data_IF_786388236350
#
_entry.id   IF_786388236350
#
_cell.length_a   1.000
_cell.length_b   1.000
_cell.length_c   1.000
_cell.angle_alpha   90.00
_cell.angle_beta   90.00
_cell.angle_gamma   90.00
#
_symmetry.space_group_name_H-M   'P 1'
#
loop_
_entity.id
_entity.type
_entity.pdbx_description
1 polymer ?
#
# COMPACT_ATOMS: atom_id res chain seq x y z
N UNK A 1 -11.68 2.51 4.31
CA UNK A 1 -12.13 2.06 2.89
C UNK A 1 -12.05 3.98 2.86
N UNK A 2 -10.75 4.29 2.07
CA UNK A 2 -10.03 5.32 2.11
C UNK A 2 -10.29 6.78 0.57
N UNK A 3 -10.44 5.41 -0.44
CA UNK A 3 -10.83 6.30 -1.79
C UNK A 3 -11.94 6.38 -2.37
N UNK A 4 -12.83 7.10 -2.74
CA UNK A 4 -14.80 7.40 -3.19
C UNK A 4 -13.82 7.75 -5.08
N UNK A 5 -14.92 6.94 -5.44
CA UNK A 5 -15.46 7.13 -6.49
C UNK A 5 -16.18 7.99 -7.43
N UNK A 6 -16.05 9.14 -7.58
CA UNK A 6 -17.26 10.14 -8.13
C UNK A 6 -17.84 9.53 -9.59
N UNK A 7 -19.29 10.00 -9.69
CA UNK A 7 -19.77 9.78 -10.93
C UNK A 7 -19.25 10.27 -12.13
N UNK A 8 -18.04 10.56 -12.44
CA UNK A 8 -17.43 10.95 -13.72
C UNK A 8 -16.05 9.81 -13.30
N UNK A 9 -15.85 9.25 -12.66
CA UNK A 9 -14.68 8.51 -12.14
C UNK A 9 -13.85 8.53 -11.94
N UNK A 10 -13.74 10.01 -10.91
CA UNK A 10 -12.80 10.62 -10.41
C UNK A 10 -12.43 10.47 -9.16
N UNK A 11 -11.15 9.73 -9.16
CA UNK A 11 -11.32 9.27 -7.58
C UNK A 11 -10.50 10.02 -6.56
N UNK A 12 -11.41 10.28 -5.32
CA UNK A 12 -10.84 11.21 -4.03
C UNK A 12 -10.91 10.64 -2.99
N UNK A 13 -9.53 10.72 -2.29
CA UNK A 13 -9.04 10.43 -0.93
C UNK A 13 -9.79 10.98 0.25
N UNK A 14 -10.45 10.34 1.06
CA UNK A 14 -11.22 10.74 2.35
C UNK A 14 -11.06 9.99 3.41
N UNK A 15 -11.33 10.74 4.87
CA UNK A 15 -11.11 9.88 5.73
C UNK A 15 -9.83 10.02 6.62
N UNK A 16 -9.53 11.07 6.71
CA UNK A 16 -8.71 12.05 8.03
C UNK A 16 -8.67 12.17 8.98
N UNK A 17 -9.69 11.29 9.64
CA UNK A 17 -10.44 11.73 11.37
C UNK A 17 -9.46 11.04 11.94
N UNK A 18 -8.41 10.09 12.01
CA UNK A 18 -7.28 9.42 12.42
C UNK A 18 -6.09 9.67 12.23
N UNK A 19 -5.64 11.31 11.23
CA UNK A 19 -4.08 11.76 10.80
C UNK A 19 -3.30 12.65 12.09
N UNK A 20 -2.23 12.43 12.23
CA UNK A 20 -1.86 12.87 13.56
C UNK A 20 -0.30 13.99 12.74
N UNK A 21 -0.42 14.65 13.53
CA UNK A 21 1.23 15.26 12.74
C UNK A 21 2.15 14.66 13.02
N UNK A 22 3.29 14.53 11.98
CA UNK A 22 4.36 13.95 11.76
C UNK A 22 5.22 14.27 12.98
N UNK A 23 5.24 12.94 13.61
CA UNK A 23 5.72 12.82 14.91
C UNK A 23 5.31 12.75 16.60
N UNK A 24 4.03 13.27 16.63
CA UNK A 24 3.04 13.30 17.44
C UNK A 24 3.00 11.55 18.42
N UNK A 25 3.07 10.77 17.81
CA UNK A 25 2.12 9.32 18.09
C UNK A 25 3.16 8.40 18.55
N UNK A 26 3.92 8.49 19.41
CA UNK A 26 4.78 7.52 20.15
C UNK A 26 4.03 7.29 21.38
N UNK A 27 3.69 5.94 21.01
CA UNK A 27 2.89 5.11 21.45
C UNK A 27 1.33 4.97 21.94
N UNK A 28 0.94 5.87 20.97
CA UNK A 28 -1.10 5.59 20.91
C UNK A 28 -1.43 4.34 20.20
N UNK A 29 -2.40 3.74 20.58
CA UNK A 29 -2.58 2.45 19.76
C UNK A 29 -2.46 2.63 18.39
N UNK A 30 -2.16 1.40 17.87
CA UNK A 30 -2.78 1.16 16.43
C UNK A 30 -3.86 1.55 15.93
N UNK A 31 -4.36 2.43 15.49
CA UNK A 31 -5.65 2.68 14.77
C UNK A 31 -5.21 2.61 13.34
N UNK A 32 -5.99 1.59 12.96
CA UNK A 32 -6.69 1.65 11.39
C UNK A 32 -6.32 0.46 11.13
N UNK A 33 -6.57 0.48 9.90
CA UNK A 33 -6.47 -1.41 9.21
C UNK A 33 -5.20 -1.97 9.55
N UNK A 34 -4.92 -2.77 9.81
CA UNK A 34 -3.70 -3.71 10.30
C UNK A 34 -3.13 -4.02 8.83
N UNK A 35 -3.74 -4.76 7.54
CA UNK A 35 -3.07 -5.37 6.46
C UNK A 35 -2.66 -4.30 5.53
N UNK A 36 -2.63 -2.75 5.61
CA UNK A 36 -2.10 -1.50 5.08
C UNK A 36 -0.94 -1.01 5.60
N UNK A 37 -1.10 -0.98 6.98
CA UNK A 37 0.20 -0.28 7.52
C UNK A 37 1.36 -0.90 7.43
N UNK A 38 2.31 0.29 6.99
CA UNK A 38 3.97 -0.17 7.44
C UNK A 38 4.37 -0.70 8.52
N UNK A 39 5.13 -1.24 8.23
CA UNK A 39 6.01 -2.50 9.74
C UNK A 39 6.70 -1.23 10.69
N UNK A 40 6.92 0.28 10.68
CA UNK A 40 7.50 1.20 11.52
C UNK A 40 6.17 2.09 12.16
N UNK A 41 5.02 1.84 11.68
CA UNK A 41 4.00 2.43 11.83
C UNK A 41 3.21 1.36 12.96
N UNK A 42 3.49 0.15 12.43
CA UNK A 42 2.64 -1.48 13.44
C UNK A 42 3.61 -1.94 15.05
N UNK A 43 5.11 -0.92 14.54
CA UNK A 43 5.87 -1.23 16.02
C UNK A 43 6.26 0.23 16.68
N UNK A 44 5.89 1.24 16.10
CA UNK A 44 6.10 2.25 16.59
C UNK A 44 5.02 3.38 16.90
N UNK A 45 3.83 2.87 16.21
CA UNK A 45 2.51 3.84 15.78
C UNK A 45 3.01 5.84 14.95
N UNK A 46 4.28 5.35 14.86
CA UNK A 46 5.06 6.48 14.14
C UNK A 46 4.57 6.77 12.02
N UNK A 47 3.11 7.34 12.32
CA UNK A 47 3.20 7.83 10.67
C UNK A 47 4.25 8.76 9.95
N UNK A 48 4.74 8.56 8.67
CA UNK A 48 5.73 9.26 8.02
C UNK A 48 4.44 9.39 6.29
N UNK A 49 5.37 10.46 5.96
CA UNK A 49 5.24 10.10 3.98
C UNK A 49 5.39 8.58 3.53
N UNK A 50 6.51 8.60 3.88
CA UNK A 50 7.38 6.97 3.74
C UNK A 50 6.09 5.85 4.05
N UNK A 51 5.37 5.83 5.46
CA UNK A 51 4.14 4.75 5.49
C UNK A 51 3.44 5.15 4.47
N UNK A 52 2.69 6.64 4.50
CA UNK A 52 1.42 6.68 3.42
C UNK A 52 1.69 6.04 2.18
N UNK A 53 3.10 6.19 1.72
CA UNK A 53 3.42 5.29 0.46
C UNK A 53 3.64 3.63 0.24
N UNK A 54 3.73 3.22 1.64
CA UNK A 54 3.84 1.65 1.62
C UNK A 54 2.35 1.29 2.02
N UNK A 55 1.67 2.04 2.84
CA UNK A 55 -0.40 1.66 2.51
C UNK A 55 -0.84 1.97 0.61
N UNK A 56 -0.09 3.20 0.36
CA UNK A 56 -0.32 2.97 -1.42
C UNK A 56 -0.39 1.97 -2.30
N UNK A 57 1.11 1.29 -1.49
CA UNK A 57 1.63 -0.05 -2.61
C UNK A 57 0.57 -0.96 -2.10
N UNK A 58 0.61 -1.39 -1.52
CA UNK A 58 -0.62 -2.05 -0.82
C UNK A 58 -1.77 -2.04 -1.41
N UNK A 59 -2.22 -0.69 -1.59
CA UNK A 59 -3.63 -0.48 -2.15
C UNK A 59 -3.34 -1.10 -3.98
N UNK A 60 -2.57 -0.42 -4.38
CA UNK A 60 -2.54 -0.94 -5.94
C UNK A 60 -2.30 -2.61 -6.14
N UNK A 61 -1.50 -3.10 -5.22
CA UNK A 61 -1.83 -4.25 -5.10
C UNK A 61 -3.26 -4.99 -4.98
N UNK A 62 -3.68 -4.30 -4.42
CA UNK A 62 -5.15 -5.10 -4.15
C UNK A 62 -6.15 -4.22 -5.24
N UNK A 63 -6.07 -3.60 -5.80
CA UNK A 63 -6.90 -3.06 -6.92
C UNK A 63 -6.24 -3.91 -8.36
N UNK A 64 -5.06 -4.37 -8.42
CA UNK A 64 -4.54 -4.92 -9.22
C UNK A 64 -5.35 -6.56 -9.16
N UNK A 65 -4.94 -7.42 -7.82
CA UNK A 65 -5.39 -8.42 -7.40
C UNK A 65 -6.98 -8.75 -7.12
N UNK A 66 -7.68 -7.43 -7.05
CA UNK A 66 -8.92 -8.01 -6.65
C UNK A 66 -9.33 -8.76 -5.67
N UNK A 67 -8.71 -8.89 -4.66
CA UNK A 67 -8.61 -9.38 -2.94
C UNK A 67 -8.36 -8.71 -2.13
N UNK A 68 -8.95 -9.00 -1.14
CA UNK A 68 -8.29 -7.98 0.34
C UNK A 68 -7.15 -8.45 0.74
N UNK A 69 -6.10 -7.71 1.19
CA UNK A 69 -4.83 -7.98 1.55
C UNK A 69 -5.25 -8.96 3.03
N UNK A 70 -4.45 -9.75 2.40
CA UNK A 70 -4.37 -10.87 4.25
C UNK A 70 -5.33 -11.41 4.47
N UNK A 71 -6.73 -11.61 3.52
CA UNK A 71 -7.78 -12.26 3.37
C UNK A 71 -7.74 -13.12 4.23
N UNK A 72 -8.39 -13.47 5.59
CA UNK A 72 -8.87 -14.49 6.30
C UNK A 72 -7.84 -14.79 7.27
N UNK A 73 -6.51 -14.15 7.26
CA UNK A 73 -5.30 -14.03 8.45
C UNK A 73 -5.89 -12.80 9.33
N UNK A 74 -5.48 -13.42 10.55
CA UNK A 74 -6.06 -12.77 12.10
C UNK A 74 -4.83 -11.50 12.02
N UNK A 75 -5.22 -10.66 12.36
CA UNK A 75 -4.56 -9.12 12.51
C UNK A 75 -3.29 -9.06 13.50
N UNK A 76 -3.26 -10.11 14.37
CA UNK A 76 -1.86 -9.90 14.88
C UNK A 76 -0.99 -11.06 14.34
N UNK A 77 -1.26 -12.21 13.50
CA UNK A 77 -0.69 -13.02 12.08
C UNK A 77 -0.19 -11.69 11.15
N UNK A 78 -1.01 -11.15 10.41
CA UNK A 78 -0.49 -10.51 9.93
C UNK A 78 0.30 -9.09 10.63
N UNK A 79 0.68 -8.93 11.67
CA UNK A 79 1.52 -7.58 11.99
C UNK A 79 2.90 -8.95 11.99
N UNK A 80 2.81 -9.93 13.02
CA UNK A 80 3.71 -10.67 12.35
C UNK A 80 4.46 -10.95 11.11
N UNK A 81 3.64 -11.29 10.46
CA UNK A 81 4.47 -11.25 9.26
C UNK A 81 5.12 -10.07 8.57
N UNK A 82 4.45 -9.13 8.90
CA UNK A 82 4.80 -7.87 7.85
C UNK A 82 6.39 -7.27 8.58
N UNK A 83 6.04 -6.99 9.87
CA UNK A 83 7.08 -6.70 11.04
C UNK A 83 8.05 -7.49 11.38
N UNK A 84 8.12 -8.72 11.47
CA UNK A 84 9.11 -9.96 11.96
C UNK A 84 9.31 -10.70 10.74
N UNK A 85 8.85 -11.47 9.91
CA UNK A 85 9.08 -12.25 8.96
C UNK A 85 9.38 -11.47 7.62
N UNK A 86 9.01 -10.08 7.36
CA UNK A 86 9.04 -9.28 6.52
C UNK A 86 8.40 -9.64 5.17
N UNK A 87 7.72 -10.26 5.35
CA UNK A 87 6.30 -10.91 4.46
C UNK A 87 5.62 -9.82 3.96
N UNK A 88 5.25 -9.69 2.63
CA UNK A 88 3.86 -8.98 2.25
C UNK A 88 2.77 -9.47 1.69
N UNK A 89 1.76 -9.11 1.06
CA UNK A 89 0.52 -9.57 0.64
C UNK A 89 0.95 -11.02 -0.75
N UNK A 90 1.17 -11.73 -0.48
CA UNK A 90 1.35 -13.21 -1.04
C UNK A 90 1.41 -13.08 -2.49
N UNK A 91 2.03 -12.88 -3.48
CA UNK A 91 1.59 -13.20 -4.94
C UNK A 91 2.03 -14.81 -4.89
N UNK A 92 1.82 -15.67 -4.21
CA UNK A 92 2.21 -16.99 -4.21
C UNK A 92 0.78 -17.47 -3.81
N UNK A 93 -0.25 -16.67 -3.22
CA UNK A 93 -1.21 -16.92 -2.46
C UNK A 93 -2.60 -17.52 -2.96
N UNK A 94 -2.49 -16.81 -4.26
CA UNK A 94 -3.68 -17.47 -5.35
C UNK A 94 -2.90 -17.71 -6.23
N UNK A 95 -3.37 -18.81 -7.14
CA UNK A 95 -2.62 -19.38 -8.39
C UNK A 95 -2.98 -18.81 -9.60
N UNK A 96 -4.27 -17.89 -9.32
CA UNK A 96 -4.19 -16.77 -10.06
C UNK A 96 -3.98 -15.77 -10.33
N UNK A 97 -2.59 -15.30 -9.75
CA UNK A 97 -1.47 -13.70 -9.68
C UNK A 97 -0.19 -14.02 -10.69
N UNK A 98 -0.75 -14.55 -11.69
CA UNK A 98 0.28 -13.92 -12.69
C UNK A 98 0.02 -13.48 -13.91
N UNK A 99 0.61 -11.51 -13.96
CA UNK A 99 0.21 -10.64 -14.45
C UNK A 99 -0.22 -11.25 -15.90
N UNK A 100 -1.51 -10.60 -15.97
CA UNK A 100 -2.21 -10.92 -17.29
C UNK A 100 -2.00 -9.89 -18.57
N UNK A 101 -2.04 -8.89 -18.24
CA UNK A 101 -1.13 -8.03 -18.93
C UNK A 101 0.41 -7.38 -18.41
N UNK A 102 1.06 -6.48 -19.23
CA UNK A 102 1.82 -5.83 -18.82
C UNK A 102 2.04 -4.96 -17.75
N UNK A 103 0.52 -4.28 -18.59
CA UNK A 103 0.41 -2.87 -16.86
C UNK A 103 0.16 -3.40 -15.69
N UNK A 104 -0.64 -4.79 -15.95
CA UNK A 104 -0.29 -5.40 -14.82
C UNK A 104 0.95 -5.89 -13.72
N UNK A 105 2.23 -6.59 -14.72
CA UNK A 105 3.11 -6.55 -14.36
C UNK A 105 4.03 -5.19 -13.59
N UNK A 106 3.41 -4.36 -14.38
CA UNK A 106 3.98 -2.88 -13.86
C UNK A 106 3.60 -2.29 -12.77
N UNK A 107 2.14 -1.92 -12.29
CA UNK A 107 1.48 -2.14 -11.40
C UNK A 107 1.84 -2.73 -9.96
N UNK A 108 2.49 -3.68 -10.21
CA UNK A 108 2.75 -4.99 -9.51
C UNK A 108 4.35 -4.75 -9.01
N UNK A 109 5.12 -4.70 -9.87
CA UNK A 109 6.32 -3.75 -9.81
C UNK A 109 6.91 -2.01 -8.81
N UNK A 110 5.59 -1.39 -8.96
CA UNK A 110 5.32 -0.31 -8.82
C UNK A 110 4.95 -0.41 -6.81
N UNK A 111 3.88 -1.21 -6.78
CA UNK A 111 3.89 -1.66 -5.61
C UNK A 111 4.38 -2.12 -4.56
N UNK A 112 5.33 -2.98 -5.63
CA UNK A 112 6.84 -3.71 -4.53
C UNK A 112 7.49 -2.87 -4.26
N UNK A 113 7.81 -1.84 -4.78
CA UNK A 113 8.87 -0.51 -4.90
C UNK A 113 8.38 0.41 -3.05
N UNK A 114 7.00 0.67 -3.64
CA UNK A 114 6.34 1.44 -2.62
C UNK A 114 6.16 0.62 -1.05
N UNK A 115 6.30 -0.97 -1.04
CA UNK A 115 6.44 -1.43 0.27
C UNK A 115 7.76 -1.90 0.69
N UNK A 116 8.65 -1.23 0.15
CA UNK A 116 9.99 -2.07 1.03
C UNK A 116 10.38 -1.46 2.21
N UNK A 117 11.03 -2.31 2.80
CA UNK A 117 11.62 -2.67 4.07
C UNK A 117 12.00 -1.66 5.03
N UNK A 118 13.04 -0.97 4.38
CA UNK A 118 13.12 0.58 4.51
C UNK A 118 12.63 1.65 3.75
N UNK A 119 11.99 2.37 5.05
CA UNK A 119 11.38 3.80 4.84
C UNK A 119 12.27 4.46 3.87
N UNK A 120 13.04 4.52 3.84
CA UNK A 120 14.39 5.44 2.90
C UNK A 120 14.49 5.07 1.23
N UNK A 121 13.97 3.42 1.17
CA UNK A 121 14.29 2.67 -0.21
C UNK A 121 12.89 3.05 -1.05
N UNK A 122 11.65 3.24 -0.11
CA UNK A 122 10.86 3.57 -1.15
C UNK A 122 10.53 4.96 -1.61
N UNK A 123 10.26 4.78 -3.05
CA UNK A 123 9.55 6.03 -3.83
C UNK A 123 9.24 7.33 -3.26
N UNK A 124 9.42 8.42 -3.87
CA UNK A 124 8.42 9.37 -2.71
C UNK A 124 7.14 9.97 -4.26
N UNK A 125 6.64 10.66 -3.32
CA UNK A 125 4.69 10.66 -3.94
C UNK A 125 5.54 12.10 -5.47
N UNK A 126 6.23 12.63 -5.54
CA UNK A 126 6.52 13.07 -6.56
C UNK A 126 7.38 11.84 -7.68
N UNK A 127 8.19 11.20 -7.40
CA UNK A 127 8.48 10.05 -8.06
C UNK A 127 7.56 9.27 -8.67
N UNK A 128 6.57 8.80 -7.87
CA UNK A 128 5.42 7.77 -8.24
C UNK A 128 4.82 8.43 -8.56
N UNK A 129 4.37 9.38 -8.68
CA UNK A 129 3.51 10.32 -9.76
C UNK A 129 3.94 10.18 -11.23
N UNK A 130 5.14 10.54 -11.66
CA UNK A 130 5.73 10.25 -12.56
C UNK A 130 5.67 9.26 -13.35
N UNK A 131 6.21 7.68 -12.08
CA UNK A 131 6.04 6.73 -12.71
C UNK A 131 4.70 6.30 -13.24
N UNK A 132 3.55 6.65 -12.66
CA UNK A 132 2.50 6.20 -12.57
C UNK A 132 1.41 7.02 -14.38
N UNK A 133 1.93 8.55 -13.94
CA UNK A 133 2.20 9.02 -15.12
C UNK A 133 2.60 8.42 -16.35
N UNK A 134 3.48 7.82 -16.49
CA UNK A 134 4.32 7.38 -17.86
C UNK A 134 3.40 5.66 -18.52
N UNK A 135 2.95 5.42 -17.41
CA UNK A 135 1.94 4.04 -17.91
C UNK A 135 0.54 4.51 -18.57
N UNK A 136 -0.15 5.91 -17.98
CA UNK A 136 -1.32 6.46 -18.29
C UNK A 136 -0.86 6.95 -19.81
N UNK A 137 0.16 7.83 -20.00
CA UNK A 137 0.19 8.74 -21.32
C UNK A 137 1.12 7.81 -22.34
N UNK A 138 1.20 6.50 -21.76
CA UNK A 138 2.17 5.76 -23.30
C UNK A 138 0.72 4.88 -24.03
N UNK A 139 0.72 5.66 -25.15
CA UNK A 139 -0.21 5.62 -26.19
C UNK A 139 -0.51 3.35 -26.14
N UNK A 140 -1.29 3.29 -26.07
CA UNK A 140 -1.17 1.64 -26.28
C UNK A 140 -0.26 0.55 -26.06
N UNK A 141 0.04 -0.34 -25.07
CA UNK A 141 0.27 -1.76 -25.17
C UNK A 141 -0.56 -2.69 -25.43
#
# INVERSE_FOLDING_TARGET
>A
SNALIAYDGTVKIGDFGCCSPTNDNMGEPVVGTVAYQAPEVLVKGCGTYASDIFSLGVTIWHLVVGKFPYFGIHPHIVLYQVTRLNQRPNSLQCSSQRPTSLLEDLLLRIAERCWATDPKARPTSPALCRSLAALYLSPAM
#
